data_IF_708493965311
#
_entry.id   IF_708493965311
#
_cell.length_a   1.000
_cell.length_b   1.000
_cell.length_c   1.000
_cell.angle_alpha   90.00
_cell.angle_beta   90.00
_cell.angle_gamma   90.00
#
_symmetry.space_group_name_H-M   'P 1'
#
loop_
_entity.id
_entity.type
_entity.pdbx_description
1 polymer ?
#
# COMPACT_ATOMS: atom_id res chain seq x y z
N UNK A 1 -34.18 -15.83 -16.92
CA UNK A 1 -33.55 -14.60 -16.98
C UNK A 1 -32.55 -14.72 -15.49
N UNK A 2 -32.19 -15.46 -14.91
CA UNK A 2 -31.42 -15.79 -13.93
C UNK A 2 -30.47 -16.78 -13.56
N UNK A 3 -29.35 -17.33 -15.03
CA UNK A 3 -28.93 -18.38 -15.31
C UNK A 3 -27.43 -17.53 -16.55
N UNK A 4 -27.43 -16.36 -16.78
CA UNK A 4 -26.39 -15.52 -17.31
C UNK A 4 -25.42 -15.40 -16.53
N UNK A 5 -24.89 -15.43 -15.81
CA UNK A 5 -23.83 -15.23 -14.61
C UNK A 5 -23.34 -16.37 -13.93
N UNK A 6 -23.28 -17.48 -14.73
CA UNK A 6 -22.19 -18.37 -13.98
C UNK A 6 -20.90 -18.17 -14.33
N UNK A 7 -20.49 -18.25 -13.54
CA UNK A 7 -18.80 -18.33 -13.50
C UNK A 7 -18.44 -19.24 -11.98
N UNK A 8 -18.46 -20.64 -12.18
CA UNK A 8 -18.27 -21.81 -12.01
C UNK A 8 -17.03 -21.85 -13.39
N UNK A 9 -16.18 -21.90 -13.11
CA UNK A 9 -14.87 -22.42 -13.81
C UNK A 9 -13.39 -21.72 -13.02
N UNK A 10 -13.10 -23.19 -12.44
CA UNK A 10 -11.99 -23.54 -11.69
C UNK A 10 -10.74 -22.62 -12.78
N UNK A 11 -10.29 -21.77 -12.74
CA UNK A 11 -8.85 -21.53 -12.86
C UNK A 11 -8.19 -20.76 -11.70
N UNK A 12 -7.19 -21.57 -11.10
CA UNK A 12 -6.30 -21.49 -9.72
C UNK A 12 -6.66 -20.10 -9.27
N UNK A 13 -7.62 -19.49 -8.87
CA UNK A 13 -7.98 -18.39 -7.92
C UNK A 13 -7.12 -18.79 -6.77
N UNK A 14 -6.10 -19.81 -6.25
CA UNK A 14 -5.80 -20.00 -4.95
C UNK A 14 -4.20 -19.13 -4.55
N UNK A 15 -3.90 -18.44 -5.39
CA UNK A 15 -2.28 -17.52 -5.43
C UNK A 15 -2.94 -15.74 -5.15
N UNK A 16 -3.72 -15.33 -4.59
CA UNK A 16 -4.09 -13.89 -4.77
C UNK A 16 -4.32 -12.87 -3.61
N UNK A 17 -4.78 -13.75 -2.47
CA UNK A 17 -4.86 -12.74 -1.36
C UNK A 17 -4.36 -12.22 -0.28
N UNK A 18 -3.34 -11.41 -0.10
CA UNK A 18 -2.86 -10.80 0.93
C UNK A 18 -3.91 -10.71 2.00
N UNK A 19 -3.11 -10.46 2.88
CA UNK A 19 -4.59 -9.94 3.97
C UNK A 19 -4.31 -8.78 4.09
N UNK A 20 -3.17 -7.96 3.99
CA UNK A 20 -3.08 -6.66 4.19
C UNK A 20 -3.54 -6.43 3.30
N UNK A 21 -2.91 -6.15 1.98
CA UNK A 21 -3.98 -5.66 0.76
C UNK A 21 -5.37 -5.41 1.07
N UNK A 22 -6.06 -6.65 1.34
CA UNK A 22 -7.68 -6.52 1.81
C UNK A 22 -8.04 -5.49 2.92
N UNK A 23 -7.03 -5.83 3.59
CA UNK A 23 -6.85 -4.29 4.58
C UNK A 23 -7.18 -2.80 4.58
N UNK A 24 -6.53 -2.93 3.66
CA UNK A 24 -6.27 -1.73 3.08
C UNK A 24 -7.14 -1.29 1.90
N UNK A 25 -7.57 -2.24 1.17
CA UNK A 25 -9.15 -1.71 0.60
C UNK A 25 -9.91 -1.46 1.45
N UNK A 26 -10.29 -2.13 2.37
CA UNK A 26 -11.41 -1.73 3.45
C UNK A 26 -11.36 -0.60 3.77
N UNK A 27 -10.08 -0.27 4.41
CA UNK A 27 -9.86 1.17 5.17
C UNK A 27 -10.46 2.53 3.73
N UNK A 28 -9.50 2.06 2.87
CA UNK A 28 -9.94 3.20 1.68
C UNK A 28 -11.53 3.02 1.10
N UNK A 29 -11.89 1.51 1.70
CA UNK A 29 -13.67 2.03 1.13
C UNK A 29 -14.29 2.75 2.44
N UNK A 30 -13.81 2.62 3.73
CA UNK A 30 -14.30 3.12 4.98
C UNK A 30 -14.25 4.65 4.26
N UNK A 31 -13.10 5.37 3.88
CA UNK A 31 -12.85 6.75 3.34
C UNK A 31 -13.48 7.11 2.40
N UNK A 32 -14.09 6.54 1.65
CA UNK A 32 -14.73 6.94 0.68
C UNK A 32 -16.46 7.14 1.19
N UNK A 33 -16.73 6.71 2.76
CA UNK A 33 -18.09 6.92 3.51
C UNK A 33 -17.79 9.06 3.44
N UNK A 34 -16.86 9.27 3.78
CA UNK A 34 -16.38 10.74 3.87
C UNK A 34 -16.21 12.18 2.55
N UNK A 35 -17.07 10.83 1.44
CA UNK A 35 -17.04 11.76 -0.23
C UNK A 35 -18.24 12.52 -0.10
N UNK A 36 -18.76 12.79 0.98
CA UNK A 36 -20.35 13.72 0.88
C UNK A 36 -21.17 12.48 -0.58
N UNK A 37 -21.19 13.74 -1.34
CA UNK A 37 -22.08 13.07 -2.85
C UNK A 37 -21.21 12.37 -4.08
N UNK A 38 -20.22 12.07 -3.62
CA UNK A 38 -19.65 11.15 -4.44
C UNK A 38 -18.99 9.94 -3.79
N UNK A 39 -19.76 8.98 -2.84
CA UNK A 39 -19.82 8.16 -1.99
C UNK A 39 -19.45 7.14 -2.82
N UNK A 40 -20.50 7.00 -3.98
CA UNK A 40 -20.38 5.59 -4.81
C UNK A 40 -19.44 5.76 -5.93
N UNK A 41 -18.83 7.41 -6.33
CA UNK A 41 -18.03 6.97 -7.30
C UNK A 41 -16.83 6.88 -7.42
N UNK A 42 -16.61 7.01 -5.61
CA UNK A 42 -15.80 7.07 -5.00
C UNK A 42 -15.15 5.12 -4.54
N UNK A 43 -16.35 4.66 -4.07
CA UNK A 43 -16.27 3.39 -4.03
C UNK A 43 -15.86 2.59 -5.20
N UNK A 44 -16.55 2.18 -6.42
CA UNK A 44 -16.66 2.44 -7.55
C UNK A 44 -14.75 2.64 -8.21
N UNK A 45 -14.56 3.66 -7.97
CA UNK A 45 -12.93 4.43 -8.57
C UNK A 45 -11.83 2.75 -7.55
N UNK A 46 -12.17 3.03 -6.64
CA UNK A 46 -11.80 1.94 -5.54
C UNK A 46 -11.05 0.57 -6.10
N UNK A 47 -12.67 -0.10 -6.13
CA UNK A 47 -12.36 -1.63 -6.57
C UNK A 47 -12.23 -1.66 -7.88
N UNK A 48 -12.32 -0.88 -9.24
CA UNK A 48 -11.92 -0.72 -10.46
C UNK A 48 -10.65 -0.97 -10.24
N UNK A 49 -9.78 -0.15 -9.53
CA UNK A 49 -8.27 0.79 -9.52
C UNK A 49 -7.51 -0.30 -8.40
N UNK A 50 -8.37 -1.25 -8.18
CA UNK A 50 -7.64 -1.62 -6.40
C UNK A 50 -6.02 -2.08 -7.07
N UNK A 51 -5.51 -2.68 -7.95
CA UNK A 51 -4.65 -3.03 -8.08
C UNK A 51 -3.52 -2.00 -8.38
N UNK A 52 -3.64 -1.26 -9.44
CA UNK A 52 -2.78 -0.21 -9.27
C UNK A 52 -2.57 1.08 -8.07
N UNK A 53 -3.60 1.53 -7.70
CA UNK A 53 -3.51 1.95 -6.25
C UNK A 53 -2.98 1.39 -5.09
N UNK A 54 -2.87 -0.19 -5.25
CA UNK A 54 -1.75 -0.26 -4.08
C UNK A 54 -0.46 -0.67 -4.70
N UNK A 55 -0.17 -0.75 -6.04
CA UNK A 55 1.38 -0.42 -6.62
C UNK A 55 1.63 0.88 -6.18
N UNK A 56 0.55 1.89 -6.50
CA UNK A 56 1.08 3.04 -5.96
C UNK A 56 1.32 3.74 -4.12
N UNK A 57 0.67 2.70 -3.50
CA UNK A 57 0.80 2.76 -2.04
C UNK A 57 2.03 2.02 -1.90
N UNK A 58 2.76 0.77 -2.60
CA UNK A 58 3.73 0.19 -2.28
C UNK A 58 4.71 1.50 -2.22
N UNK A 59 5.05 1.95 -3.65
CA UNK A 59 5.83 3.32 -4.28
C UNK A 59 5.79 3.90 -2.53
N UNK A 60 4.85 4.19 -2.62
CA UNK A 60 4.49 5.66 -1.74
C UNK A 60 5.14 4.96 -0.46
N UNK A 61 5.15 4.20 0.33
CA UNK A 61 5.65 3.54 1.42
C UNK A 61 6.93 3.29 1.41
N UNK A 62 7.73 2.92 0.23
CA UNK A 62 9.21 2.81 0.46
C UNK A 62 10.07 4.08 -0.35
N UNK A 63 9.31 5.73 -0.24
CA UNK A 63 9.62 6.78 0.07
C UNK A 63 10.23 7.39 1.39
N UNK A 64 11.15 7.58 1.37
CA UNK A 64 12.00 8.04 2.45
C UNK A 64 10.95 9.25 3.19
N UNK A 65 10.80 10.16 2.54
CA UNK A 65 9.83 11.08 3.12
C UNK A 65 8.36 10.76 3.74
N UNK A 66 8.00 9.69 3.43
CA UNK A 66 7.02 8.87 4.25
C UNK A 66 7.54 8.58 5.46
N UNK A 67 8.00 7.81 5.52
CA UNK A 67 8.81 6.92 6.83
C UNK A 67 9.30 7.95 7.37
N UNK A 68 10.08 9.31 7.14
CA UNK A 68 10.11 10.63 7.81
C UNK A 68 8.96 11.33 8.84
N UNK A 69 7.60 11.45 7.46
CA UNK A 69 6.59 11.78 7.98
C UNK A 69 6.03 11.28 9.06
N UNK A 70 6.20 9.96 9.23
CA UNK A 70 5.71 9.21 10.62
C UNK A 70 7.13 9.33 11.30
N UNK A 71 7.93 10.20 11.28
CA UNK A 71 9.04 9.38 12.56
C UNK A 71 9.34 8.38 12.55
N UNK A 72 9.42 7.12 11.82
CA UNK A 72 9.55 5.67 11.66
C UNK A 72 11.50 5.43 10.97
N UNK A 73 11.48 6.55 10.08
CA UNK A 73 12.98 5.95 9.40
C UNK A 73 14.29 6.65 10.34
N UNK A 74 14.66 5.36 10.77
CA UNK A 74 16.03 5.84 11.96
C UNK A 74 17.37 6.71 11.29
N UNK A 75 17.21 7.76 11.78
CA UNK A 75 18.70 8.55 10.95
C UNK A 75 19.84 7.16 11.46
N UNK A 76 20.66 7.15 10.65
CA UNK A 76 21.76 5.78 10.54
C UNK A 76 21.96 5.97 12.00
N UNK A 77 21.81 4.73 12.04
CA UNK A 77 22.15 4.15 13.99
C UNK A 77 23.80 4.58 14.08
N UNK A 78 23.35 6.18 15.03
CA UNK A 78 25.10 6.12 15.53
C UNK A 78 25.02 5.41 16.72
N UNK A 79 25.41 4.44 16.62
CA UNK A 79 25.94 3.16 17.72
C UNK A 79 26.93 4.82 18.20
N UNK A 80 26.60 4.92 19.60
CA UNK A 80 27.39 5.71 20.43
C UNK A 80 28.50 4.78 20.77
N UNK A 81 29.90 4.63 20.27
CA UNK A 81 31.09 3.82 20.35
C UNK A 81 31.22 3.57 18.82
N UNK A 82 31.72 4.44 17.80
CA UNK A 82 33.13 4.43 17.57
C UNK A 82 32.85 5.50 15.85
N UNK A 83 33.56 6.65 16.15
CA UNK A 83 33.46 8.21 15.17
C UNK A 83 34.69 7.88 14.44
N UNK A 84 35.20 6.49 14.29
CA UNK A 84 37.04 7.20 13.77
C UNK A 84 37.23 6.46 12.30
N UNK A 85 35.99 5.47 12.08
CA UNK A 85 36.14 5.05 10.54
C UNK A 85 35.61 5.97 9.34
N UNK A 86 35.40 7.69 9.05
CA UNK A 86 34.64 8.11 7.96
C UNK A 86 35.84 8.95 7.44
N UNK A 87 37.39 8.94 8.05
CA UNK A 87 38.44 9.44 7.22
C UNK A 87 39.17 8.94 6.44
N UNK A 88 38.99 7.78 6.05
CA UNK A 88 40.17 6.79 5.75
C UNK A 88 39.70 6.53 4.16
N UNK A 89 38.30 7.17 3.64
CA UNK A 89 37.85 7.04 2.24
C UNK A 89 38.23 8.45 1.06
N UNK A 90 39.42 8.82 1.41
CA UNK A 90 39.74 10.04 0.73
C UNK A 90 41.32 9.77 0.84
N UNK A 91 42.22 9.19 0.13
CA UNK A 91 43.80 9.13 -0.24
C UNK A 91 44.04 8.11 -1.47
#
# INVERSE_FOLDING_TARGET
MYLIFAQSSNHNISNGLNPTWLKIIEILLKGCNNAENFVQKCRTLIIQNAPIIMEHIKKFLEKRDFCNSIHVCGGKSVRAGSQILRSLSSA
#
